data_IF_988263223180
#
_entry.id   IF_988263223180
#
_cell.length_a   1.000
_cell.length_b   1.000
_cell.length_c   1.000
_cell.angle_alpha   90.00
_cell.angle_beta   90.00
_cell.angle_gamma   90.00
#
_symmetry.space_group_name_H-M   'P 1'
#
loop_
_entity.id
_entity.type
_entity.pdbx_description
1 polymer ?
#
# COMPACT_ATOMS: atom_id res chain seq x y z
N UNK A 1 16.79 26.13 -1.10
CA UNK A 1 16.37 25.06 -2.29
C UNK A 1 15.57 24.31 -2.04
N UNK A 2 14.16 23.99 -2.44
CA UNK A 2 13.21 22.89 -2.63
C UNK A 2 14.08 22.12 -3.53
N UNK A 3 14.81 20.97 -2.96
CA UNK A 3 15.32 19.95 -3.94
C UNK A 3 14.86 19.30 -4.87
N UNK A 4 15.40 19.70 -6.22
CA UNK A 4 13.96 19.34 -7.47
C UNK A 4 14.15 18.18 -7.31
N UNK A 5 14.96 16.92 -7.02
CA UNK A 5 14.45 15.56 -6.95
C UNK A 5 13.04 15.06 -6.31
N UNK A 6 12.96 16.20 -4.52
CA UNK A 6 11.63 15.65 -4.15
C UNK A 6 10.47 16.45 -4.86
N UNK A 7 10.49 17.04 -5.55
CA UNK A 7 8.96 17.26 -5.72
C UNK A 7 8.54 16.88 -7.25
N UNK A 8 9.68 16.00 -7.87
CA UNK A 8 9.43 14.89 -9.29
C UNK A 8 9.22 13.76 -8.31
N UNK A 9 10.03 13.47 -7.56
CA UNK A 9 9.64 12.30 -7.11
C UNK A 9 8.27 12.04 -6.02
N UNK A 10 7.79 13.28 -5.84
CA UNK A 10 6.26 12.80 -5.02
C UNK A 10 5.41 13.71 -5.95
N UNK A 11 5.50 13.24 -7.16
CA UNK A 11 3.98 14.04 -8.43
C UNK A 11 3.78 12.45 -9.34
N UNK A 12 4.22 11.39 -9.01
CA UNK A 12 3.61 10.24 -9.92
C UNK A 12 4.36 10.11 -11.08
N UNK A 13 5.20 11.13 -11.84
CA UNK A 13 5.77 11.24 -13.07
C UNK A 13 6.37 9.80 -13.64
N UNK A 14 7.39 9.42 -12.02
CA UNK A 14 8.46 8.39 -12.03
C UNK A 14 7.83 6.75 -11.71
N UNK A 15 6.06 7.09 -11.57
CA UNK A 15 5.38 5.75 -11.00
C UNK A 15 5.27 4.44 -11.85
N UNK A 16 5.48 4.90 -13.95
CA UNK A 16 5.18 4.32 -14.90
C UNK A 16 6.90 3.11 -14.96
N UNK A 17 7.84 3.46 -14.10
CA UNK A 17 8.96 2.74 -14.17
C UNK A 17 9.23 1.64 -12.68
N UNK A 18 8.46 2.03 -11.87
CA UNK A 18 8.04 1.28 -10.63
C UNK A 18 7.94 -0.62 -11.50
N UNK A 19 8.89 -1.51 -10.97
CA UNK A 19 8.80 -2.60 -11.28
C UNK A 19 8.35 -3.71 -10.04
N UNK A 20 7.05 -4.65 -10.48
CA UNK A 20 6.82 -5.04 -9.04
C UNK A 20 7.50 -5.97 -8.48
N UNK A 21 7.69 -6.23 -7.11
CA UNK A 21 8.63 -7.77 -6.87
C UNK A 21 8.33 -8.94 -7.09
N UNK A 22 9.46 -9.33 -7.39
CA UNK A 22 9.47 -10.84 -8.17
C UNK A 22 7.96 -11.83 -7.30
N UNK A 23 7.49 -12.31 -8.33
CA UNK A 23 6.36 -13.45 -8.08
C UNK A 23 5.39 -12.13 -7.30
N UNK A 24 5.06 -11.11 -7.11
CA UNK A 24 4.50 -10.72 -6.37
C UNK A 24 2.60 -10.31 -6.88
N UNK A 25 2.75 -10.08 -8.17
CA UNK A 25 1.57 -10.32 -9.44
C UNK A 25 1.38 -11.76 -9.21
N UNK A 26 1.79 -13.07 -9.47
CA UNK A 26 1.35 -14.24 -9.23
C UNK A 26 0.73 -14.31 -7.87
N UNK A 27 1.23 -13.85 -6.93
CA UNK A 27 1.10 -14.19 -5.80
C UNK A 27 -0.57 -13.27 -5.05
N UNK A 28 -0.25 -12.30 -5.44
CA UNK A 28 -1.58 -11.42 -5.25
C UNK A 28 -2.89 -12.04 -6.34
N UNK A 29 -2.47 -12.13 -7.23
CA UNK A 29 -3.50 -12.66 -8.31
C UNK A 29 -4.36 -14.02 -7.85
N UNK A 30 -3.51 -15.20 -7.00
CA UNK A 30 -3.76 -16.41 -6.93
C UNK A 30 -4.40 -16.07 -5.36
N UNK A 31 -4.56 -14.89 -4.29
CA UNK A 31 -4.98 -14.64 -3.20
C UNK A 31 -6.41 -13.88 -3.46
N UNK A 32 -6.87 -13.49 -4.71
CA UNK A 32 -7.62 -12.86 -5.17
C UNK A 32 -8.39 -13.64 -6.02
N UNK A 33 -7.54 -14.43 -6.95
CA UNK A 33 -8.76 -15.99 -7.05
C UNK A 33 -9.32 -16.96 -6.54
N UNK A 34 -8.50 -17.03 -5.02
CA UNK A 34 -9.20 -17.89 -3.99
C UNK A 34 -10.34 -16.82 -3.39
N UNK A 35 -11.17 -15.88 -3.76
CA UNK A 35 -12.01 -15.23 -3.16
C UNK A 35 -12.11 -14.34 -1.85
N UNK A 36 -10.64 -14.04 -1.70
CA UNK A 36 -10.05 -12.79 -0.70
C UNK A 36 -10.39 -11.52 -1.57
N UNK A 37 -10.82 -10.43 -0.44
CA UNK A 37 -10.81 -8.62 -0.61
C UNK A 37 -9.16 -8.43 -0.50
N UNK A 38 -9.10 -8.14 -1.44
CA UNK A 38 -7.45 -7.48 -1.69
C UNK A 38 -7.74 -5.72 -1.33
N UNK A 39 -6.52 -5.59 -0.51
CA UNK A 39 -6.55 -4.14 -0.18
C UNK A 39 -4.90 -3.01 -0.23
N UNK A 40 -4.76 -2.41 -1.07
CA UNK A 40 -3.75 -1.79 -0.99
C UNK A 40 -3.88 -0.67 -0.28
N UNK A 41 -3.08 -0.46 0.73
CA UNK A 41 -2.96 0.37 1.44
C UNK A 41 -1.44 1.22 1.48
N UNK A 42 -1.46 2.58 1.14
CA UNK A 42 -0.67 3.13 0.44
C UNK A 42 -0.38 4.57 1.33
N UNK A 43 1.05 4.86 1.50
CA UNK A 43 1.30 6.06 1.95
C UNK A 43 0.79 7.55 0.81
N UNK A 44 1.43 7.21 -0.54
CA UNK A 44 1.06 7.80 -1.62
C UNK A 44 -0.26 9.01 -1.53
N UNK A 45 0.00 10.08 -1.63
CA UNK A 45 -1.31 10.56 -1.89
C UNK A 45 -2.20 10.81 -2.96
N UNK A 46 -3.66 10.98 -2.75
CA UNK A 46 -4.47 11.17 -4.05
C UNK A 46 -4.32 11.83 -4.86
N UNK A 47 -4.13 13.28 -4.32
CA UNK A 47 -4.18 14.65 -5.97
C UNK A 47 -3.11 14.45 -6.49
N UNK A 48 -2.07 13.09 -6.20
CA UNK A 48 -0.44 13.79 -7.04
C UNK A 48 0.07 12.15 -7.40
N UNK A 49 -0.82 11.24 -7.26
CA UNK A 49 -0.08 9.43 -7.09
C UNK A 49 -1.19 9.14 -7.41
N UNK A 50 -2.50 9.16 -7.36
CA UNK A 50 -3.27 8.53 -7.79
C UNK A 50 -3.82 7.80 -8.80
N UNK A 51 -3.07 8.28 -10.37
CA UNK A 51 -3.19 7.68 -11.76
C UNK A 51 -2.21 7.03 -11.91
N UNK A 52 -1.03 8.04 -11.54
CA UNK A 52 0.21 6.58 -11.89
C UNK A 52 0.24 5.62 -10.94
N UNK A 53 -0.34 5.75 -9.84
CA UNK A 53 -0.83 4.36 -8.52
C UNK A 53 -1.48 3.30 -9.55
N UNK A 54 -2.38 3.88 -10.02
CA UNK A 54 -4.16 2.91 -10.46
C UNK A 54 -2.92 2.49 -11.85
N UNK A 55 -2.47 3.50 -12.14
CA UNK A 55 -1.74 3.09 -14.00
C UNK A 55 -0.69 1.62 -13.82
N UNK A 56 0.02 2.22 -13.07
CA UNK A 56 0.99 1.05 -12.15
C UNK A 56 1.00 -0.54 -11.90
N UNK A 57 -0.42 -0.36 -10.88
CA UNK A 57 -0.96 -1.52 -11.12
C UNK A 57 -1.81 -1.90 -12.24
N UNK A 58 -1.96 -1.65 -12.86
CA UNK A 58 -2.99 -1.97 -14.33
C UNK A 58 -1.99 -2.77 -14.77
N UNK A 59 -0.73 -1.91 -15.34
CA UNK A 59 0.48 -2.53 -16.68
C UNK A 59 0.96 -3.74 -15.69
N UNK A 60 1.01 -3.99 -14.76
CA UNK A 60 1.88 -5.01 -13.91
C UNK A 60 0.70 -5.79 -14.01
N UNK A 61 -0.80 -5.86 -14.02
CA UNK A 61 -1.40 -6.96 -13.78
C UNK A 61 -2.01 -7.05 -12.81
N UNK A 62 -2.24 -6.27 -11.79
CA UNK A 62 -2.79 -6.84 -10.14
C UNK A 62 -3.93 -6.34 -10.48
N UNK A 63 -4.36 -7.17 -9.82
CA UNK A 63 -6.51 -6.83 -9.61
C UNK A 63 -6.64 -5.20 -9.09
N UNK A 64 -7.30 -4.78 -9.78
CA UNK A 64 -7.86 -3.27 -9.07
C UNK A 64 -8.50 -2.31 -10.26
N UNK A 65 -9.44 -2.30 -9.85
CA UNK A 65 -10.54 -1.58 -10.23
C UNK A 65 -11.90 -2.38 -10.52
N UNK A 66 -12.24 -3.39 -9.95
CA UNK A 66 -12.81 -4.99 -10.10
C UNK A 66 -13.04 -5.14 -8.82
N UNK A 67 -14.55 -5.38 -8.70
CA UNK A 67 -14.86 -6.40 -7.70
C UNK A 67 -13.85 -7.35 -6.61
N UNK A 68 -13.97 -6.59 -5.44
CA UNK A 68 -13.30 -7.24 -3.83
C UNK A 68 -11.75 -6.72 -4.20
N UNK A 69 -11.70 -5.58 -4.71
CA UNK A 69 -10.24 -5.00 -4.70
C UNK A 69 -10.50 -3.40 -4.34
N UNK A 70 -9.86 -2.78 -3.42
CA UNK A 70 -9.82 -1.14 -2.25
C UNK A 70 -8.21 -0.96 -2.71
N UNK A 71 -8.20 0.36 -3.04
CA UNK A 71 -7.50 1.43 -2.89
C UNK A 71 -7.39 1.98 -2.19
N UNK A 72 -6.71 2.08 -0.51
CA UNK A 72 -6.72 3.27 -0.29
C UNK A 72 -5.55 4.29 0.02
N UNK A 73 -5.56 5.34 -0.13
CA UNK A 73 -4.63 6.45 -0.45
C UNK A 73 -4.94 7.47 0.71
N UNK A 74 -3.42 8.19 0.83
CA UNK A 74 -3.36 9.28 1.92
C UNK A 74 -4.06 10.62 1.16
N UNK A 75 -5.09 11.04 2.40
CA UNK A 75 -6.03 12.06 1.35
C UNK A 75 -5.31 13.66 0.78
N UNK A 76 -4.10 13.87 1.53
CA UNK A 76 -2.82 15.00 1.22
C UNK A 76 -1.65 14.41 1.99
N UNK A 77 -0.69 15.19 0.88
CA UNK A 77 0.75 14.73 1.32
C UNK A 77 1.29 15.06 2.60
N UNK A 78 0.81 16.47 3.83
CA UNK A 78 1.04 16.50 5.12
C UNK A 78 0.28 15.94 6.15
N UNK A 79 -0.95 14.93 6.09
CA UNK A 79 -1.57 14.39 6.57
C UNK A 79 -0.70 13.34 7.68
N UNK A 80 -0.53 13.22 9.34
CA UNK A 80 0.24 12.56 9.71
C UNK A 80 -0.11 11.27 9.33
N UNK A 81 1.29 10.31 8.68
CA UNK A 81 0.81 8.62 8.08
C UNK A 81 0.48 7.87 9.53
N UNK A 82 0.47 8.18 10.50
CA UNK A 82 0.46 7.38 11.52
C UNK A 82 -1.11 7.33 11.85
N UNK A 83 -1.64 8.71 11.60
CA UNK A 83 -3.23 9.15 12.09
C UNK A 83 -4.07 8.71 10.87
N UNK A 84 -3.56 9.04 9.86
CA UNK A 84 -3.96 8.39 8.69
C UNK A 84 -4.45 6.91 8.33
N UNK A 85 -3.26 6.34 8.65
CA UNK A 85 -3.52 4.90 8.67
C UNK A 85 -4.03 4.32 9.61
N UNK A 86 -4.43 4.60 11.12
CA UNK A 86 -5.40 4.53 12.27
C UNK A 86 -6.60 4.61 11.87
N UNK A 87 -7.15 5.29 11.03
CA UNK A 87 -8.26 5.65 10.24
C UNK A 87 -8.71 4.51 9.19
N UNK A 88 -7.85 4.33 8.35
CA UNK A 88 -7.85 3.37 7.11
C UNK A 88 -8.22 2.20 7.94
N UNK A 89 -7.61 1.39 8.96
CA UNK A 89 -7.26 0.62 9.22
C UNK A 89 -8.69 0.54 10.24
N UNK A 90 -9.54 0.95 10.63
CA UNK A 90 -10.77 1.21 11.07
C UNK A 90 -11.90 0.77 9.99
N UNK A 91 -11.41 1.51 8.85
CA UNK A 91 -12.52 0.93 8.02
C UNK A 91 -11.68 -0.59 7.48
N UNK A 92 -10.89 -0.71 6.89
CA UNK A 92 -10.81 -2.29 6.92
C UNK A 92 -11.11 -3.45 8.10
N UNK A 93 -11.21 -2.69 9.32
CA UNK A 93 -11.72 -3.90 9.99
C UNK A 93 -13.29 -3.84 10.23
N UNK A 94 -14.22 -3.33 8.93
CA UNK A 94 -15.53 -3.45 9.00
C UNK A 94 -16.03 -4.20 7.53
N UNK A 95 -14.59 -4.20 6.92
CA UNK A 95 -14.95 -4.94 5.54
C UNK A 95 -14.77 -6.63 6.12
N UNK A 96 -14.61 -7.02 6.90
CA UNK A 96 -14.25 -8.10 7.13
C UNK A 96 -13.21 -8.81 8.01
N UNK A 97 -12.58 -10.21 8.15
CA UNK A 97 -11.75 -10.76 9.03
C UNK A 97 -9.97 -10.15 8.09
N UNK A 98 -9.09 -9.75 8.86
CA UNK A 98 -7.37 -9.73 7.99
C UNK A 98 -7.02 -10.83 8.22
N UNK A 99 -6.53 -11.76 7.20
CA UNK A 99 -6.17 -12.85 7.57
C UNK A 99 -4.42 -12.71 6.89
N UNK A 100 -4.49 -12.03 6.36
CA UNK A 100 -2.69 -11.70 6.18
C UNK A 100 -2.13 -10.05 5.70
N UNK A 101 -1.04 -9.33 6.04
CA UNK A 101 -0.66 -8.66 6.00
C UNK A 101 0.83 -8.35 4.95
N UNK A 102 1.20 -7.48 4.21
CA UNK A 102 2.44 -7.23 3.91
C UNK A 102 3.00 -5.78 3.40
N UNK A 103 4.13 -5.75 4.34
CA UNK A 103 4.20 -3.96 4.85
C UNK A 103 5.58 -4.36 4.85
N UNK A 104 6.66 -3.08 3.94
CA UNK A 104 8.14 -2.96 4.42
C UNK A 104 8.63 -2.07 4.78
N UNK A 105 7.90 -1.54 5.39
CA UNK A 105 8.15 0.07 6.60
C UNK A 105 7.79 -0.83 7.99
N UNK A 106 9.02 -1.04 8.80
CA UNK A 106 9.21 -1.69 10.49
C UNK A 106 7.72 -1.13 11.44
N UNK A 107 7.57 0.76 11.03
CA UNK A 107 6.70 1.05 11.94
C UNK A 107 5.37 1.08 11.64
N UNK A 108 5.21 0.61 10.45
CA UNK A 108 3.89 0.42 9.63
C UNK A 108 3.55 -1.05 9.73
N UNK A 109 4.38 -1.97 9.53
CA UNK A 109 3.85 -3.48 10.04
C UNK A 109 3.74 -3.88 11.47
N UNK A 110 4.31 -2.57 12.54
CA UNK A 110 4.26 -2.78 13.60
C UNK A 110 2.68 -2.76 14.24
N UNK A 111 2.10 -1.20 13.64
CA UNK A 111 0.50 -1.05 13.66
C UNK A 111 0.07 -1.79 12.97
N UNK A 112 0.25 -2.45 12.24
CA UNK A 112 -0.63 -3.70 11.41
C UNK A 112 -0.39 -4.71 12.11
N UNK A 113 0.00 -5.37 12.76
CA UNK A 113 0.08 -6.20 13.62
C UNK A 113 -0.51 -5.99 15.18
N UNK A 114 -0.69 -5.04 15.67
CA UNK A 114 -1.08 -4.35 16.60
C UNK A 114 -2.87 -4.19 16.69
N UNK A 115 -3.29 -4.00 15.38
CA UNK A 115 -4.45 -3.57 15.21
C UNK A 115 -4.95 -5.20 14.43
N UNK A 116 -4.39 -6.00 13.59
CA UNK A 116 -4.80 -7.12 13.24
C UNK A 116 -4.52 -8.67 13.67
N UNK A 117 -4.09 -8.57 15.66
CA UNK A 117 -2.95 -10.03 15.78
C UNK A 117 -2.96 -11.17 15.30
N UNK A 118 -4.25 -11.27 14.70
CA UNK A 118 -4.64 -13.08 14.01
C UNK A 118 -4.33 -12.82 12.82
N UNK A 119 -3.61 -12.23 12.41
CA UNK A 119 -3.62 -11.90 10.77
C UNK A 119 -1.68 -12.34 10.71
N UNK A 120 -1.41 -13.24 9.68
CA UNK A 120 -0.28 -13.42 9.46
C UNK A 120 0.92 -12.33 8.98
N UNK A 121 1.37 -12.01 9.29
CA UNK A 121 1.90 -10.49 9.64
C UNK A 121 3.49 -10.68 8.65
N UNK A 122 3.56 -10.18 7.41
CA UNK A 122 4.80 -10.73 6.85
C UNK A 122 5.79 -9.22 6.57
N UNK A 123 6.92 -8.95 7.00
CA UNK A 123 7.79 -7.74 6.59
C UNK A 123 8.02 -7.96 5.62
N UNK A 124 8.23 -7.37 4.35
CA UNK A 124 8.81 -7.52 2.91
C UNK A 124 9.81 -6.79 3.06
N UNK A 125 11.13 -7.34 3.58
CA UNK A 125 12.56 -6.92 3.30
C UNK A 125 13.11 -5.98 2.26
N UNK A 126 12.34 -4.91 1.76
CA UNK A 126 12.75 -3.90 0.89
C UNK A 126 13.34 -2.67 1.49
N UNK A 127 13.72 -1.70 0.37
CA UNK A 127 14.11 -0.32 1.48
C UNK A 127 13.05 0.28 1.94
N UNK A 128 13.27 0.76 3.44
CA UNK A 128 12.68 1.08 4.38
C UNK A 128 13.58 2.60 5.10
N UNK A 129 12.76 3.02 6.30
CA UNK A 129 13.60 3.99 6.87
C UNK A 129 14.71 3.30 7.61
N UNK A 130 15.88 4.04 7.78
CA UNK A 130 16.78 3.41 8.49
C UNK A 130 16.39 3.48 9.89
N UNK A 131 16.78 3.10 10.57
CA UNK A 131 16.74 3.22 12.34
C UNK A 131 14.91 3.35 12.75
N UNK A 132 13.93 2.63 11.68
CA UNK A 132 13.05 2.57 12.23
C UNK A 132 12.51 1.38 13.18
N UNK A 133 11.56 1.56 14.36
CA UNK A 133 11.24 1.24 15.23
C UNK A 133 10.39 0.08 15.27
#
# INVERSE_FOLDING_TARGET
>A
MIDSWRMKFFDGTYLKYDEPLPGAVEFVNRVYDSGALVVYLTGRDVHRMLQGTVASLEKNGFPIGVQRTELIMKPKRYVRTYTYKKKALRYIKKLGVVIALFENEPANINLLHETFPEAVSVFVETSHKPNAP
#
